data_IF_474795422969
#
_entry.id   IF_474795422969
#
_cell.length_a   1.000
_cell.length_b   1.000
_cell.length_c   1.000
_cell.angle_alpha   90.00
_cell.angle_beta   90.00
_cell.angle_gamma   90.00
#
_symmetry.space_group_name_H-M   'P 1'
#
loop_
_entity.id
_entity.type
_entity.pdbx_description
1 polymer ?
#
# COMPACT_ATOMS: atom_id res chain seq x y z
N UNK A 1 -7.81 6.69 22.52
CA UNK A 1 -8.67 5.62 22.51
C UNK A 1 -7.98 4.30 22.75
N UNK A 2 -8.28 3.87 23.99
CA UNK A 2 -7.76 2.65 24.44
C UNK A 2 -8.32 0.95 24.46
N UNK A 3 -9.31 1.25 23.54
CA UNK A 3 -9.86 -0.15 22.92
C UNK A 3 -8.81 -0.96 21.82
N UNK A 4 -9.03 -1.78 21.77
CA UNK A 4 -8.59 -2.92 20.84
C UNK A 4 -8.99 -2.44 19.43
N UNK A 5 -8.35 -1.77 18.60
CA UNK A 5 -8.70 -1.88 17.16
C UNK A 5 -9.46 -3.39 16.37
N UNK A 6 -9.35 -4.43 16.74
CA UNK A 6 -9.62 -5.41 16.21
C UNK A 6 -10.81 -5.83 17.18
N UNK A 7 -10.98 -6.09 18.28
CA UNK A 7 -12.23 -6.48 18.92
C UNK A 7 -12.94 -5.48 19.54
N UNK A 8 -12.94 -3.76 19.65
CA UNK A 8 -13.44 -2.99 20.03
C UNK A 8 -13.60 -2.75 22.00
N UNK A 9 -12.59 -3.86 21.95
CA UNK A 9 -12.88 -4.07 23.94
C UNK A 9 -11.74 -3.52 24.48
N UNK A 10 -11.81 -3.03 25.52
CA UNK A 10 -10.31 -2.54 26.58
C UNK A 10 -10.12 -3.13 27.96
N UNK A 11 -10.89 -4.70 27.92
CA UNK A 11 -10.44 -5.82 28.62
C UNK A 11 -9.21 -6.10 28.69
N UNK A 12 -8.53 -7.03 29.35
CA UNK A 12 -7.23 -7.72 29.52
C UNK A 12 -6.21 -6.28 29.13
N UNK A 13 -6.22 -5.00 29.51
CA UNK A 13 -5.08 -4.15 29.12
C UNK A 13 -4.03 -4.21 29.36
N UNK A 14 -3.24 -5.20 30.90
CA UNK A 14 -2.40 -5.69 30.35
C UNK A 14 -1.46 -6.46 29.43
N UNK A 15 -2.48 -7.03 28.74
CA UNK A 15 -2.30 -7.82 26.93
C UNK A 15 -2.38 -6.84 25.62
N UNK A 16 -2.66 -5.20 26.13
CA UNK A 16 -2.69 -3.92 24.82
C UNK A 16 -1.19 -3.80 24.88
N UNK A 17 -1.21 -3.89 23.27
CA UNK A 17 -0.43 -3.09 22.66
C UNK A 17 -0.54 -1.79 22.23
N UNK A 18 0.42 -0.77 22.33
CA UNK A 18 0.09 0.42 21.67
C UNK A 18 1.35 0.31 20.41
N UNK A 19 0.74 1.23 19.69
CA UNK A 19 1.80 1.21 18.46
C UNK A 19 2.68 2.27 18.71
N UNK A 20 4.36 2.55 18.46
CA UNK A 20 4.50 3.94 18.63
C UNK A 20 4.61 5.10 17.86
N UNK A 21 3.94 4.56 16.95
CA UNK A 21 3.47 5.66 15.84
C UNK A 21 4.41 5.56 14.29
N UNK A 22 4.57 6.37 13.24
CA UNK A 22 5.57 6.82 12.83
C UNK A 22 5.96 8.36 13.57
N UNK A 23 7.32 9.17 12.59
CA UNK A 23 7.61 10.74 13.44
C UNK A 23 6.90 11.70 12.66
N UNK A 24 6.27 11.43 11.24
CA UNK A 24 5.16 11.99 11.19
C UNK A 24 3.83 12.10 11.00
N UNK A 25 3.40 10.22 11.55
CA UNK A 25 2.10 10.43 11.60
C UNK A 25 1.78 9.45 13.05
N UNK A 26 2.01 10.44 13.80
CA UNK A 26 1.26 9.59 15.56
C UNK A 26 0.09 8.81 15.27
N UNK A 27 0.48 7.32 15.79
CA UNK A 27 -0.57 6.71 15.79
C UNK A 27 -1.02 6.09 17.42
N UNK A 28 -2.12 6.12 17.65
CA UNK A 28 -2.73 5.99 18.83
C UNK A 28 -3.28 4.37 19.20
N UNK A 29 -3.22 4.21 17.97
CA UNK A 29 -3.60 2.09 17.78
C UNK A 29 -3.42 1.41 18.83
N UNK A 30 -4.22 0.58 19.24
CA UNK A 30 -4.07 -0.41 20.44
C UNK A 30 -4.53 -1.62 19.85
N UNK A 31 -4.19 -2.65 20.02
CA UNK A 31 -4.07 -4.16 20.16
C UNK A 31 -4.19 -4.56 21.02
N UNK A 32 -4.99 -5.78 21.22
CA UNK A 32 -4.49 -7.41 22.07
C UNK A 32 -3.52 -7.71 21.57
N UNK A 33 -2.46 -8.41 22.18
CA UNK A 33 -1.59 -9.30 21.46
C UNK A 33 -2.13 -10.38 21.12
N UNK A 34 -3.45 -11.10 21.61
CA UNK A 34 -4.26 -12.37 20.96
C UNK A 34 -5.07 -11.99 19.34
N UNK A 35 -5.60 -10.75 19.60
CA UNK A 35 -6.42 -10.32 18.25
C UNK A 35 -5.02 -10.29 17.08
N UNK A 36 -3.94 -9.89 17.54
CA UNK A 36 -2.96 -9.81 15.83
C UNK A 36 -3.17 -11.03 15.22
N UNK A 37 -2.34 -10.83 14.19
CA UNK A 37 -2.26 -12.20 13.32
C UNK A 37 -1.30 -12.05 12.26
N UNK A 38 0.09 -13.06 13.27
CA UNK A 38 -0.33 -14.42 14.10
C UNK A 38 -0.50 -13.88 15.19
N UNK A 39 -0.89 -14.13 16.26
CA UNK A 39 -1.13 -13.80 17.74
C UNK A 39 0.07 -13.69 18.61
N UNK A 40 0.41 -12.55 19.15
CA UNK A 40 1.36 -13.28 19.86
C UNK A 40 1.10 -12.94 21.38
N UNK A 41 2.21 -13.83 21.86
CA UNK A 41 2.26 -14.86 23.39
C UNK A 41 2.91 -14.02 24.37
N UNK A 42 3.83 -13.20 24.00
CA UNK A 42 4.66 -12.20 25.06
C UNK A 42 4.81 -10.84 24.05
N UNK A 43 5.11 -9.78 24.97
CA UNK A 43 5.39 -8.57 24.72
C UNK A 43 6.45 -8.18 23.74
N UNK A 44 7.06 -8.03 22.53
CA UNK A 44 7.70 -7.68 21.76
C UNK A 44 8.83 -6.57 22.23
N UNK A 45 10.41 -7.23 22.30
CA UNK A 45 11.26 -6.40 22.74
C UNK A 45 11.23 -4.79 21.82
N UNK A 46 11.51 -3.99 22.28
CA UNK A 46 11.55 -2.71 21.46
C UNK A 46 10.19 -1.95 21.07
N UNK A 47 10.51 -1.37 19.86
CA UNK A 47 9.29 -0.85 19.45
C UNK A 47 8.57 -1.21 18.61
N UNK A 48 7.18 -1.12 18.76
CA UNK A 48 6.31 -1.83 17.98
C UNK A 48 5.59 -1.32 17.76
N UNK A 49 5.03 -1.50 16.11
CA UNK A 49 4.21 -0.59 15.24
C UNK A 49 3.16 -1.71 14.34
N UNK A 50 1.78 -0.86 14.91
CA UNK A 50 0.92 -1.74 14.27
C UNK A 50 0.75 -1.64 13.03
N UNK A 51 -0.01 -2.99 12.06
CA UNK A 51 -0.04 -3.23 10.90
C UNK A 51 -0.32 -2.26 9.52
N UNK A 52 -0.46 -1.20 10.05
CA UNK A 52 -0.79 0.15 9.47
C UNK A 52 0.50 0.65 9.36
N UNK A 53 0.97 1.17 10.64
CA UNK A 53 2.42 1.34 11.01
C UNK A 53 3.14 1.02 10.08
N UNK A 54 3.82 -0.18 10.07
CA UNK A 54 4.76 -1.29 9.88
C UNK A 54 4.51 -1.31 7.90
N UNK A 55 3.22 -1.58 7.39
CA UNK A 55 2.56 -1.20 6.14
C UNK A 55 3.39 0.24 5.77
N UNK A 56 3.67 1.46 6.15
CA UNK A 56 3.41 2.84 5.65
C UNK A 56 5.12 2.57 5.85
N UNK A 57 5.77 1.73 7.09
CA UNK A 57 6.88 1.66 7.09
C UNK A 57 7.77 0.74 5.96
N UNK A 58 7.04 0.27 4.53
CA UNK A 58 7.35 -0.60 3.76
C UNK A 58 7.53 0.50 3.31
N UNK A 59 6.70 1.90 2.83
CA UNK A 59 7.42 2.75 1.34
C UNK A 59 9.14 3.37 1.31
N UNK A 60 9.93 2.94 2.45
CA UNK A 60 11.26 3.06 2.18
C UNK A 60 11.68 1.96 1.23
N UNK A 61 11.22 0.71 1.07
CA UNK A 61 11.44 -0.14 0.74
C UNK A 61 11.17 -0.65 -1.05
N UNK A 62 10.16 1.07 -1.26
CA UNK A 62 9.85 0.89 -2.74
C UNK A 62 11.68 0.30 -3.89
N UNK A 63 11.29 -0.51 -4.13
CA UNK A 63 12.50 -0.70 -5.28
C UNK A 63 12.08 -0.18 -7.00
N UNK A 64 11.07 0.26 -7.19
CA UNK A 64 10.71 0.20 -8.53
C UNK A 64 9.06 0.69 -8.65
N UNK A 65 8.65 1.44 -9.52
CA UNK A 65 6.94 1.73 -9.90
C UNK A 65 7.23 1.21 -11.07
N UNK A 66 6.10 0.03 -11.19
CA UNK A 66 6.03 -0.87 -12.30
C UNK A 66 4.68 -0.18 -12.83
N UNK A 67 4.06 0.57 -12.89
CA UNK A 67 2.77 0.88 -13.59
C UNK A 67 1.74 1.50 -12.75
N UNK A 68 0.73 1.90 -13.44
CA UNK A 68 -0.31 3.11 -12.64
C UNK A 68 -1.60 2.39 -13.41
N UNK A 69 -2.86 2.95 -12.63
CA UNK A 69 -4.42 2.64 -13.19
C UNK A 69 -5.06 3.70 -12.00
N UNK A 70 -6.03 4.30 -12.74
CA UNK A 70 -6.48 5.09 -12.65
C UNK A 70 -7.82 4.73 -11.87
N UNK A 71 -8.54 4.36 -10.64
CA UNK A 71 -9.94 3.58 -10.31
C UNK A 71 -10.95 4.52 -10.24
N UNK A 72 -11.83 4.53 -10.91
CA UNK A 72 -12.79 5.22 -10.49
C UNK A 72 -13.59 5.19 -8.88
N UNK A 73 -13.24 6.36 -8.36
CA UNK A 73 -13.73 6.41 -6.94
C UNK A 73 -14.86 5.57 -6.27
N UNK A 74 -15.14 5.02 -5.37
CA UNK A 74 -16.19 4.15 -5.36
C UNK A 74 -17.57 5.07 -4.94
N UNK A 75 -18.24 4.33 -5.73
CA UNK A 75 -19.93 4.70 -5.58
C UNK A 75 -20.33 4.21 -4.95
N UNK A 76 -19.76 4.37 -2.96
CA UNK A 76 -20.31 4.23 -1.29
C UNK A 76 -21.84 4.63 -1.08
N UNK A 77 -22.50 5.03 -2.33
CA UNK A 77 -23.59 6.30 -1.78
C UNK A 77 -25.08 5.82 -2.57
N UNK A 78 -26.00 5.41 -1.94
CA UNK A 78 -27.82 5.39 -2.42
C UNK A 78 -27.73 6.97 -3.92
N UNK A 79 -28.03 6.34 -4.87
CA UNK A 79 -28.53 7.32 -6.37
C UNK A 79 -29.03 8.15 -6.14
N UNK A 80 -28.08 9.58 -6.18
CA UNK A 80 -29.26 10.89 -6.84
C UNK A 80 -28.48 11.18 -8.27
N UNK A 81 -29.70 11.09 -9.39
CA UNK A 81 -29.73 11.41 -10.82
C UNK A 81 -29.47 12.44 -10.96
N UNK A 82 -27.85 13.19 -10.92
CA UNK A 82 -27.82 14.58 -11.61
C UNK A 82 -26.77 14.80 -12.37
N UNK A 83 -26.67 15.52 -13.55
CA UNK A 83 -25.29 15.72 -14.27
C UNK A 83 -24.79 16.85 -13.52
N UNK A 84 -23.85 16.42 -12.66
CA UNK A 84 -22.22 16.69 -11.81
C UNK A 84 -21.62 15.55 -11.94
N UNK A 85 -20.26 15.95 -12.56
CA UNK A 85 -19.06 15.13 -12.86
C UNK A 85 -18.55 14.46 -11.37
N UNK A 86 -18.59 13.30 -11.58
CA UNK A 86 -18.22 12.07 -10.33
C UNK A 86 -17.82 12.16 -9.95
N UNK A 87 -17.23 12.48 -8.79
CA UNK A 87 -15.82 12.42 -8.10
C UNK A 87 -14.43 11.98 -8.54
N UNK A 88 -13.21 12.73 -9.00
CA UNK A 88 -12.49 12.58 -9.96
C UNK A 88 -12.07 11.09 -9.17
N UNK A 89 -11.38 10.50 -10.43
CA UNK A 89 -11.07 9.01 -10.13
C UNK A 89 -9.26 9.45 -9.32
N UNK A 90 -9.27 7.96 -8.83
CA UNK A 90 -8.16 8.13 -7.73
C UNK A 90 -7.07 7.65 -8.07
N UNK A 91 -5.78 7.50 -8.53
CA UNK A 91 -4.45 6.79 -8.91
C UNK A 91 -4.14 6.05 -7.28
N UNK A 92 -3.91 4.61 -8.42
CA UNK A 92 -2.68 3.88 -7.59
C UNK A 92 -1.51 3.04 -8.76
N UNK A 93 -0.48 2.64 -8.11
CA UNK A 93 1.19 2.98 -8.70
C UNK A 93 0.78 1.17 -8.01
N UNK A 94 1.51 0.25 -9.54
CA UNK A 94 1.85 -1.15 -9.45
C UNK A 94 3.55 -1.08 -8.67
N UNK A 95 3.90 -1.42 -7.24
CA UNK A 95 4.96 -1.06 -6.85
C UNK A 95 5.66 -2.52 -6.56
N UNK A 96 7.12 -2.61 -7.15
CA UNK A 96 8.05 -3.76 -6.74
C UNK A 96 8.35 -2.92 -5.27
N UNK A 97 8.74 -4.08 -4.71
CA UNK A 97 9.28 -4.02 -3.12
C UNK A 97 10.36 -4.46 -3.12
N UNK A 98 11.64 -3.87 -2.62
CA UNK A 98 12.94 -4.36 -2.37
C UNK A 98 13.38 -5.92 -1.57
N UNK A 99 13.84 -6.81 -1.97
CA UNK A 99 14.05 -7.86 -1.25
C UNK A 99 12.55 -9.03 -1.50
N UNK A 100 11.56 -8.47 -1.79
CA UNK A 100 10.25 -9.38 -2.58
C UNK A 100 10.37 -9.58 -3.95
N UNK A 101 9.96 -10.68 -4.09
CA UNK A 101 9.46 -11.29 -5.57
C UNK A 101 8.67 -10.36 -6.21
N UNK A 102 8.32 -10.62 -7.49
CA UNK A 102 7.34 -9.85 -8.36
C UNK A 102 5.81 -10.25 -7.80
N UNK A 103 5.64 -11.80 -7.29
CA UNK A 103 4.60 -11.96 -6.74
C UNK A 103 3.63 -11.49 -5.48
N UNK A 104 5.08 -10.51 -4.80
CA UNK A 104 4.35 -9.76 -3.52
C UNK A 104 4.36 -8.46 -3.84
N UNK A 105 4.36 -7.67 -5.50
CA UNK A 105 4.13 -6.78 -5.83
C UNK A 105 2.45 -6.47 -5.74
N UNK A 106 2.49 -4.60 -5.26
CA UNK A 106 1.33 -4.45 -4.90
C UNK A 106 0.75 -2.63 -5.77
N UNK A 107 -0.66 -2.75 -5.61
CA UNK A 107 -0.97 -1.71 -5.60
C UNK A 107 -1.37 -0.69 -4.43
N UNK A 108 -0.75 0.64 -4.96
CA UNK A 108 -0.55 1.59 -4.13
C UNK A 108 -1.32 2.86 -4.06
N UNK A 109 -2.11 3.56 -3.17
CA UNK A 109 -2.30 4.76 -3.66
C UNK A 109 -1.58 6.05 -3.80
N UNK A 110 -1.40 6.74 -4.18
CA UNK A 110 -0.66 8.16 -4.85
C UNK A 110 -1.03 8.88 -3.28
N UNK A 111 -2.39 8.95 -3.08
CA UNK A 111 -2.28 9.35 -1.75
C UNK A 111 -1.41 9.30 -0.68
N UNK A 112 -1.42 7.82 -0.29
CA UNK A 112 -0.74 7.15 0.07
C UNK A 112 1.00 7.46 0.21
N UNK A 113 1.00 7.42 -0.99
CA UNK A 113 2.43 7.53 -1.72
C UNK A 113 2.92 9.23 -1.31
N UNK A 114 2.03 9.99 -1.60
CA UNK A 114 2.03 11.07 -1.38
C UNK A 114 2.31 11.91 0.26
N UNK A 115 1.44 11.01 1.24
CA UNK A 115 1.85 11.40 2.54
C UNK A 115 3.39 10.69 2.48
N UNK A 116 3.50 9.54 2.48
CA UNK A 116 5.04 8.87 2.54
C UNK A 116 6.55 9.38 2.16
N UNK A 117 6.21 10.57 0.78
CA UNK A 117 6.95 10.99 0.40
C UNK A 117 7.77 11.79 1.32
N UNK A 118 6.65 12.36 2.35
CA UNK A 118 7.14 13.67 3.21
C UNK A 118 8.35 12.87 4.53
N UNK A 119 7.84 11.51 4.54
CA UNK A 119 8.58 10.89 5.49
C UNK A 119 10.23 10.07 4.69
N UNK A 120 10.23 9.78 3.45
CA UNK A 120 10.79 9.09 2.49
C UNK A 120 10.99 9.58 0.99
N UNK A 121 11.87 11.00 1.01
CA UNK A 121 11.74 11.33 -0.48
C UNK A 121 12.18 11.12 -1.58
N UNK A 122 12.52 9.88 -1.07
CA UNK A 122 13.21 9.09 -2.56
C UNK A 122 11.83 8.33 -3.10
N UNK A 123 10.59 8.55 -2.50
CA UNK A 123 9.31 8.02 -3.06
C UNK A 123 9.16 9.14 -4.64
N UNK A 124 9.09 10.38 -4.20
CA UNK A 124 8.77 10.89 -5.32
C UNK A 124 9.78 11.05 -6.57
N UNK A 125 11.31 10.67 -6.36
CA UNK A 125 12.20 10.72 -7.20
C UNK A 125 12.44 8.95 -8.11
N UNK A 126 11.25 8.27 -7.76
CA UNK A 126 10.56 7.18 -8.00
C UNK A 126 10.22 7.12 -9.31
N UNK A 127 9.03 8.11 -8.99
CA UNK A 127 7.30 7.97 -9.40
C UNK A 127 8.23 8.88 -10.79
N UNK A 128 8.39 10.34 -10.38
CA UNK A 128 9.22 11.01 -11.34
C UNK A 128 10.07 10.58 -12.47
N UNK A 129 10.96 8.68 -12.19
CA UNK A 129 11.55 8.41 -12.84
C UNK A 129 10.59 7.75 -14.27
N UNK A 130 9.89 6.70 -13.35
CA UNK A 130 9.01 5.90 -13.96
C UNK A 130 8.13 6.80 -14.90
N UNK A 131 7.47 8.00 -14.59
CA UNK A 131 7.04 8.81 -15.56
C UNK A 131 7.72 8.94 -17.05
N UNK A 132 8.91 9.77 -16.58
CA UNK A 132 10.21 9.81 -17.58
C UNK A 132 10.62 9.15 -18.95
N UNK A 133 9.98 7.48 -18.01
CA UNK A 133 10.63 5.93 -18.47
C UNK A 133 9.34 5.54 -19.60
N UNK A 134 8.56 5.90 -18.77
CA UNK A 134 6.87 5.63 -19.87
C UNK A 134 6.35 6.38 -21.01
N UNK A 135 6.58 7.97 -21.07
CA UNK A 135 6.87 8.77 -22.32
C UNK A 135 7.04 8.21 -23.24
N UNK A 136 8.36 7.13 -23.29
CA UNK A 136 9.52 6.78 -24.14
C UNK A 136 8.99 5.08 -24.70
N UNK A 137 8.12 4.82 -23.88
CA UNK A 137 7.50 3.17 -24.42
C UNK A 137 6.22 3.09 -24.51
N UNK A 138 5.49 4.16 -24.75
CA UNK A 138 4.14 4.09 -25.32
C UNK A 138 3.51 3.34 -26.06
N UNK A 139 4.29 2.79 -27.22
CA UNK A 139 3.99 2.29 -28.90
C UNK A 139 4.06 0.46 -28.14
N UNK A 140 5.13 0.24 -27.66
CA UNK A 140 5.35 -1.25 -27.88
C UNK A 140 4.89 -1.87 -27.02
N UNK A 141 4.96 -1.32 -25.63
CA UNK A 141 4.01 -1.86 -24.48
C UNK A 141 2.83 -1.90 -24.75
N UNK A 142 1.78 -1.26 -24.92
CA UNK A 142 0.63 -1.26 -25.32
C UNK A 142 0.18 -2.43 -26.09
N UNK A 143 1.11 -3.45 -27.19
CA UNK A 143 0.56 -4.13 -27.84
C UNK A 143 1.02 -5.55 -27.36
N UNK A 144 2.01 -5.41 -26.57
CA UNK A 144 2.29 -6.74 -25.95
C UNK A 144 1.65 -6.74 -24.23
N UNK A 145 1.08 -5.48 -23.79
CA UNK A 145 0.20 -5.98 -22.79
C UNK A 145 -1.25 -6.71 -23.20
N UNK A 146 -1.72 -5.87 -24.49
CA UNK A 146 -2.89 -6.36 -25.02
C UNK A 146 -2.99 -7.67 -25.29
N UNK A 147 -1.73 -8.49 -25.95
CA UNK A 147 -1.72 -9.83 -26.01
C UNK A 147 -1.24 -10.14 -24.66
N UNK A 148 -1.62 -10.19 -23.52
CA UNK A 148 -1.27 -10.52 -22.02
C UNK A 148 -0.05 -11.48 -22.11
N UNK A 149 0.99 -10.59 -22.42
CA UNK A 149 2.41 -11.43 -22.64
C UNK A 149 3.24 -10.83 -21.09
N UNK A 150 3.07 -9.71 -21.20
CA UNK A 150 3.24 -8.55 -19.39
C UNK A 150 1.99 -8.37 -18.99
N UNK A 151 1.90 -8.26 -18.05
CA UNK A 151 1.15 -7.90 -17.03
C UNK A 151 2.09 -6.48 -15.36
N UNK A 152 1.34 -5.39 -16.13
CA UNK A 152 2.30 -4.28 -15.48
C UNK A 152 3.62 -4.18 -15.49
N UNK A 153 3.96 -4.18 -16.86
CA UNK A 153 5.66 -4.91 -17.34
C UNK A 153 6.48 -5.87 -16.96
N UNK A 154 5.85 -6.58 -16.13
CA UNK A 154 6.27 -7.81 -15.95
C UNK A 154 5.69 -9.39 -16.95
N UNK A 155 6.76 -9.81 -16.98
CA UNK A 155 6.52 -10.71 -17.57
C UNK A 155 5.65 -11.84 -17.24
N UNK A 156 4.27 -12.13 -17.53
CA UNK A 156 3.40 -13.10 -17.12
C UNK A 156 4.13 -14.85 -16.31
N UNK A 157 5.16 -14.96 -16.85
CA UNK A 157 5.67 -16.53 -16.25
C UNK A 157 6.41 -15.70 -15.21
N UNK A 158 6.59 -14.69 -14.60
CA UNK A 158 7.60 -13.93 -13.35
C UNK A 158 6.41 -13.94 -12.58
N UNK A 159 5.38 -14.37 -12.57
CA UNK A 159 3.97 -14.24 -11.73
C UNK A 159 3.63 -15.79 -11.51
N UNK A 160 3.94 -16.81 -12.08
CA UNK A 160 3.60 -18.05 -11.68
C UNK A 160 4.51 -18.64 -10.69
N UNK A 161 4.44 -19.70 -10.12
CA UNK A 161 5.17 -20.56 -8.99
C UNK A 161 5.75 -21.64 -9.66
N UNK A 162 6.52 -21.71 -10.09
CA UNK A 162 7.14 -23.09 -10.65
C UNK A 162 6.89 -24.23 -9.20
N UNK A 163 6.13 -25.10 -9.49
CA UNK A 163 5.87 -26.39 -8.48
C UNK A 163 7.13 -27.43 -8.64
#
# INVERSE_FOLDING_TARGET
DTHCKLCASDEDAQKLLCCDGLPLFGCTAVYHMYCLDPPLSRLPPGDWFCPECAHRFKYQDIERVLDYRDVPADEGGSGREGEDAGPPPRREYYVKWKGESYLHCSWEPEEEMGKMHKMFPAIKAKIQRFWKLREGRQAEEREAEEAGEYIHGVHSSWLEVER
#
